data_IF_788095607489
#
_entry.id   IF_788095607489
#
_cell.length_a   1.000
_cell.length_b   1.000
_cell.length_c   1.000
_cell.angle_alpha   90.00
_cell.angle_beta   90.00
_cell.angle_gamma   90.00
#
_symmetry.space_group_name_H-M   'P 1'
#
loop_
_entity.id
_entity.type
_entity.pdbx_description
1 polymer ?
#
# COMPACT_ATOMS: atom_id res chain seq x y z
N UNK A 1 -10.45 12.96 -16.76
CA UNK A 1 -9.76 12.02 -16.30
C UNK A 1 -9.11 11.96 -15.36
N UNK A 2 -8.81 11.52 -13.75
CA UNK A 2 -7.98 11.98 -13.52
C UNK A 2 -6.71 10.32 -13.40
N UNK A 3 -5.81 10.65 -13.43
CA UNK A 3 -4.45 9.91 -14.01
C UNK A 3 -3.90 9.03 -12.81
N UNK A 4 -3.14 7.69 -13.24
CA UNK A 4 -2.40 7.02 -12.04
C UNK A 4 -1.89 6.08 -12.62
N UNK A 5 -0.61 6.03 -12.51
CA UNK A 5 0.42 5.46 -13.03
C UNK A 5 0.77 3.73 -12.43
N UNK A 6 0.12 3.93 -10.92
CA UNK A 6 0.15 2.81 -10.05
C UNK A 6 -0.74 1.70 -10.59
N UNK A 7 -0.19 0.78 -11.09
CA UNK A 7 -1.36 -0.11 -11.27
C UNK A 7 -1.34 -1.99 -10.68
N UNK A 8 -2.04 -2.30 -10.40
CA UNK A 8 -2.73 -3.95 -9.84
C UNK A 8 -2.21 -3.60 -8.03
N UNK A 9 -2.51 -2.81 -7.65
CA UNK A 9 -2.52 -2.07 -6.07
C UNK A 9 -3.94 -3.11 -5.90
N UNK A 10 -3.86 -3.61 -4.63
CA UNK A 10 -4.93 -3.88 -3.78
C UNK A 10 -5.68 -3.31 -2.77
N UNK A 11 -4.51 -2.65 -1.71
CA UNK A 11 -4.89 -1.61 -1.02
C UNK A 11 -4.69 -0.22 -1.23
N UNK A 12 -4.76 0.69 -0.69
CA UNK A 12 -4.57 2.30 -1.14
C UNK A 12 -4.75 3.23 0.32
N UNK A 13 -3.83 3.38 0.91
CA UNK A 13 -4.00 5.21 2.04
C UNK A 13 -3.67 6.29 1.73
N UNK A 14 -4.07 7.36 2.10
CA UNK A 14 -4.31 8.52 1.71
C UNK A 14 -4.60 9.09 3.06
N UNK A 15 -3.58 10.49 3.31
CA UNK A 15 -3.01 11.28 4.18
C UNK A 15 -2.55 12.48 4.16
N UNK A 16 -3.41 13.39 3.45
CA UNK A 16 -2.89 15.12 3.49
C UNK A 16 -2.84 14.64 1.53
N UNK A 17 -1.64 15.35 1.16
CA UNK A 17 -1.38 15.21 -0.29
C UNK A 17 -0.78 13.31 -0.53
N UNK A 18 0.09 13.32 0.38
CA UNK A 18 0.74 11.57 0.55
C UNK A 18 -0.44 10.38 0.19
N UNK A 19 0.14 10.01 -0.76
CA UNK A 19 -0.64 8.42 -1.09
C UNK A 19 0.28 7.11 -1.26
N UNK A 20 -0.14 6.21 -0.47
CA UNK A 20 0.42 4.95 -0.74
C UNK A 20 -0.21 3.55 -1.39
N UNK A 21 0.22 3.08 -2.14
CA UNK A 21 -0.23 1.53 -3.08
C UNK A 21 -0.03 0.48 -2.32
N UNK A 22 -0.37 -0.21 -1.84
CA UNK A 22 0.02 -1.70 -1.90
C UNK A 22 -0.53 -2.45 -2.85
N UNK A 23 0.32 -3.32 -3.54
CA UNK A 23 0.24 -4.71 -4.38
C UNK A 23 0.52 -4.22 -5.82
N UNK A 24 0.52 -5.62 -6.21
CA UNK A 24 0.75 -5.43 -7.93
C UNK A 24 0.96 -6.86 -8.17
N UNK A 25 1.23 -6.85 -9.70
CA UNK A 25 0.62 -8.17 -9.87
C UNK A 25 2.35 -9.49 -9.93
N UNK A 26 2.06 -10.36 -9.82
CA UNK A 26 3.27 -11.67 -9.59
C UNK A 26 3.76 -11.10 -8.67
N UNK A 27 5.62 -11.00 -9.07
CA UNK A 27 6.41 -10.83 -7.80
C UNK A 27 5.92 -9.38 -7.38
N UNK A 28 5.60 -8.84 -7.89
CA UNK A 28 5.38 -7.05 -7.46
C UNK A 28 4.18 -7.32 -6.04
N UNK A 29 4.02 -8.48 -5.26
CA UNK A 29 2.12 -8.76 -5.08
C UNK A 29 2.51 -7.63 -3.60
N UNK A 30 4.03 -7.98 -3.01
CA UNK A 30 4.08 -6.96 -2.13
C UNK A 30 4.87 -5.45 -2.37
N UNK A 31 4.58 -5.25 -3.05
CA UNK A 31 5.43 -3.81 -3.60
C UNK A 31 4.20 -2.39 -3.04
N UNK A 32 4.80 -1.85 -2.38
CA UNK A 32 4.37 -0.34 -1.67
C UNK A 32 5.11 0.34 -2.30
N UNK A 33 3.92 1.31 -3.52
CA UNK A 33 4.49 2.60 -4.25
C UNK A 33 4.13 3.80 -3.91
N UNK A 34 5.02 4.44 -3.02
CA UNK A 34 4.73 6.15 -2.36
C UNK A 34 4.51 7.14 -3.54
N UNK A 35 3.32 7.94 -3.37
CA UNK A 35 3.37 8.91 -3.85
C UNK A 35 2.66 10.12 -3.67
N UNK A 36 2.85 11.35 -4.20
CA UNK A 36 1.94 13.12 -4.08
C UNK A 36 0.61 12.59 -4.98
N UNK A 37 -0.29 12.98 -4.72
CA UNK A 37 -1.48 13.76 -4.67
C UNK A 37 -1.16 15.27 -5.80
N UNK A 38 -1.66 15.46 -6.61
CA UNK A 38 -2.02 16.63 -7.22
C UNK A 38 -3.62 16.97 -7.07
N UNK A 39 -3.99 17.78 -8.03
CA UNK A 39 -5.37 18.12 -7.79
C UNK A 39 -5.73 17.20 -9.15
N UNK A 40 -4.96 16.43 -10.32
CA UNK A 40 -5.41 15.63 -11.26
C UNK A 40 -4.64 14.57 -11.44
N UNK A 41 -3.43 14.34 -10.34
CA UNK A 41 -3.01 13.06 -11.09
C UNK A 41 -2.35 12.52 -9.70
N UNK A 42 -1.91 11.48 -9.67
CA UNK A 42 -0.77 10.93 -8.57
C UNK A 42 0.70 10.91 -9.29
N UNK A 43 1.99 11.35 -8.29
CA UNK A 43 2.86 11.28 -9.12
C UNK A 43 3.90 10.01 -7.94
N UNK A 44 4.39 9.36 -8.39
CA UNK A 44 5.42 8.39 -7.85
C UNK A 44 6.44 9.16 -7.36
N UNK A 45 6.66 8.82 -6.05
CA UNK A 45 7.98 9.51 -5.22
C UNK A 45 9.07 8.40 -4.74
N UNK A 46 8.43 6.90 -4.80
CA UNK A 46 9.07 5.90 -4.11
C UNK A 46 8.53 5.19 -4.22
N UNK A 47 9.35 3.82 -4.15
CA UNK A 47 8.54 2.19 -4.75
C UNK A 47 9.88 1.33 -3.67
N UNK A 48 9.24 0.74 -3.13
CA UNK A 48 9.85 -0.38 -2.03
C UNK A 48 8.92 -1.70 -1.57
N UNK A 49 9.04 -2.57 -0.59
CA UNK A 49 8.26 -3.40 -0.28
C UNK A 49 7.58 -3.28 1.26
N UNK A 50 6.45 -3.54 1.27
CA UNK A 50 5.97 -3.27 2.66
C UNK A 50 6.19 -5.17 3.24
N UNK A 51 7.24 -4.70 4.25
CA UNK A 51 7.74 -6.19 5.11
C UNK A 51 6.32 -5.80 6.71
N UNK A 52 6.35 -6.92 7.06
CA UNK A 52 6.07 -7.43 8.25
C UNK A 52 6.84 -6.65 9.76
N UNK A 53 6.55 -6.10 11.13
CA UNK A 53 7.34 -5.81 12.07
C UNK A 53 8.86 -6.95 12.54
N UNK A 54 8.96 -8.01 11.70
CA UNK A 54 9.70 -8.70 11.70
C UNK A 54 10.51 -9.25 10.37
N UNK A 55 10.21 -8.25 9.55
CA UNK A 55 10.99 -8.15 8.25
C UNK A 55 10.69 -8.78 7.10
N UNK A 56 10.33 -10.11 7.47
CA UNK A 56 9.41 -10.85 6.66
C UNK A 56 8.15 -10.25 5.89
N UNK A 57 8.38 -10.78 4.19
CA UNK A 57 7.09 -10.16 3.43
C UNK A 57 5.75 -10.95 3.38
N UNK A 58 4.73 -10.31 3.78
CA UNK A 58 3.50 -10.32 3.73
C UNK A 58 3.13 -11.62 3.01
N UNK A 59 3.81 -11.32 1.60
CA UNK A 59 3.42 -12.81 0.50
C UNK A 59 1.52 -12.76 0.06
N UNK A 60 0.77 -13.82 -0.22
CA UNK A 60 -0.08 -13.87 -0.69
C UNK A 60 -1.46 -13.61 0.76
N UNK A 61 -1.47 -12.64 1.04
CA UNK A 61 -2.54 -11.85 1.78
C UNK A 61 -3.60 -11.47 1.65
N UNK A 62 -4.79 -10.98 2.38
CA UNK A 62 -5.67 -10.21 2.06
C UNK A 62 -4.89 -8.87 2.86
N UNK A 63 -5.70 -7.65 2.14
CA UNK A 63 -5.22 -6.22 2.09
C UNK A 63 -6.66 -5.62 2.42
N UNK A 64 -6.56 -4.58 3.27
CA UNK A 64 -7.90 -3.50 3.09
C UNK A 64 -6.98 -2.46 3.21
N UNK A 65 -7.23 -0.82 2.51
CA UNK A 65 -7.48 0.27 2.95
C UNK A 65 -8.39 1.19 3.23
N UNK A 66 -7.92 2.05 4.38
CA UNK A 66 -8.80 2.79 4.98
C UNK A 66 -7.71 4.28 5.94
N UNK A 67 -8.73 5.21 4.98
CA UNK A 67 -7.93 6.49 5.20
C UNK A 67 -6.59 6.25 5.15
N UNK A 68 -5.53 6.51 6.18
CA UNK A 68 -4.30 6.68 5.80
C UNK A 68 -3.76 5.81 6.37
N UNK A 69 -4.36 4.19 6.45
CA UNK A 69 -3.95 3.12 7.12
C UNK A 69 -4.17 1.79 5.94
N UNK A 70 -3.20 0.78 5.81
CA UNK A 70 -3.66 -0.47 5.00
C UNK A 70 -3.34 -1.49 6.04
N UNK A 71 -4.18 -2.47 6.19
CA UNK A 71 -4.55 -3.23 6.79
C UNK A 71 -3.85 -4.55 5.88
N UNK A 72 -2.79 -5.39 6.63
CA UNK A 72 -2.78 -6.99 5.79
C UNK A 72 -2.83 -7.57 6.42
N UNK A 73 -3.60 -8.95 6.45
CA UNK A 73 -4.03 -9.64 7.13
C UNK A 73 -2.40 -11.14 7.77
N UNK A 74 -2.64 -11.11 8.72
CA UNK A 74 -0.98 -12.24 9.32
C UNK A 74 -2.15 -13.12 9.61
N UNK A 75 -0.69 -14.09 10.11
CA UNK A 75 -1.13 -15.26 10.65
C UNK A 75 -1.49 -15.08 11.96
N UNK A 76 -2.89 -15.56 12.93
CA UNK A 76 -3.34 -16.75 12.62
C UNK A 76 -4.38 -16.45 11.41
N UNK A 77 -4.85 -15.53 10.79
CA UNK A 77 -5.26 -15.13 9.08
C UNK A 77 -6.96 -14.44 10.28
N UNK A 78 -6.58 -14.11 11.89
CA UNK A 78 -7.39 -13.56 12.27
C UNK A 78 -6.68 -11.68 12.75
N UNK A 79 -5.59 -12.02 12.60
CA UNK A 79 -4.49 -10.73 13.12
C UNK A 79 -4.54 -9.79 11.90
N UNK A 80 -4.00 -8.62 11.99
CA UNK A 80 -3.60 -7.43 11.27
C UNK A 80 -2.46 -6.67 11.49
N UNK A 81 -1.67 -6.83 10.28
CA UNK A 81 -0.29 -5.71 10.30
C UNK A 81 -1.45 -5.04 10.16
N UNK A 82 -0.85 -3.42 11.00
CA UNK A 82 -1.04 -2.21 10.05
C UNK A 82 0.37 -0.95 9.75
N UNK A 83 0.20 -1.02 8.42
CA UNK A 83 1.04 0.48 7.91
C UNK A 83 0.10 1.47 7.95
N UNK A 84 0.96 2.41 8.51
CA UNK A 84 0.17 4.02 9.02
C UNK A 84 0.60 4.62 8.21
N UNK A 85 -0.14 5.48 7.03
CA UNK A 85 1.19 6.58 6.23
C UNK A 85 0.98 7.81 6.92
N UNK A 86 0.14 8.18 8.19
CA UNK A 86 0.31 9.18 8.51
C UNK A 86 1.15 9.54 10.19
N UNK A 87 2.18 8.34 10.28
CA UNK A 87 3.34 8.28 10.91
C UNK A 87 4.23 8.61 10.29
#
# INVERSE_FOLDING_TARGET
>A
MWANRVRGAKAVAVHGKRVAFYGGYREERDRLAHGELTETSVEPTAVGLLTLPDGSAPGRRRAVGRGSRIYVQTEPFTAWGVFDLSS
#
